data_IF_816096073544
#
_entry.id   IF_816096073544
#
_cell.length_a   1.000
_cell.length_b   1.000
_cell.length_c   1.000
_cell.angle_alpha   90.00
_cell.angle_beta   90.00
_cell.angle_gamma   90.00
#
_symmetry.space_group_name_H-M   'P 1'
#
loop_
_entity.id
_entity.type
_entity.pdbx_description
1 polymer ?
#
# COMPACT_ATOMS: atom_id res chain seq x y z
N UNK A 1 -27.32 -27.14 11.46
CA UNK A 1 -26.59 -27.60 10.02
C UNK A 1 -26.26 -26.26 10.11
N UNK A 2 -24.77 -25.72 10.37
CA UNK A 2 -24.22 -24.88 9.87
C UNK A 2 -23.86 -24.68 8.85
N UNK A 3 -23.27 -23.55 7.46
CA UNK A 3 -23.48 -24.04 6.26
C UNK A 3 -21.92 -23.60 6.39
N UNK A 4 -20.72 -24.61 6.73
CA UNK A 4 -19.47 -24.77 6.13
C UNK A 4 -19.16 -24.22 5.09
N UNK A 5 -19.64 -23.70 4.56
CA UNK A 5 -19.42 -22.91 2.65
C UNK A 5 -18.25 -21.89 2.83
N UNK A 6 -18.31 -21.21 4.24
CA UNK A 6 -17.51 -19.91 4.73
C UNK A 6 -15.41 -20.65 4.31
N UNK A 7 -15.12 -19.73 3.91
CA UNK A 7 -13.83 -19.60 3.74
C UNK A 7 -13.00 -20.28 2.68
N UNK A 8 -12.97 -21.32 1.67
CA UNK A 8 -12.71 -21.45 0.56
C UNK A 8 -11.97 -20.60 -0.02
N UNK A 9 -10.23 -20.50 -0.13
CA UNK A 9 -9.69 -19.32 -0.69
C UNK A 9 -9.44 -20.31 -1.85
N UNK A 10 -9.71 -19.79 -3.64
CA UNK A 10 -9.47 -20.57 -4.71
C UNK A 10 -8.38 -20.18 -5.59
N UNK A 11 -8.58 -20.67 -6.58
CA UNK A 11 -7.00 -20.05 -7.30
C UNK A 11 -7.41 -18.83 -7.86
N UNK A 12 -8.37 -18.35 -8.21
CA UNK A 12 -8.97 -16.73 -9.08
C UNK A 12 -9.00 -16.04 -7.46
N UNK A 13 -9.13 -16.23 -6.11
CA UNK A 13 -8.84 -14.96 -5.51
C UNK A 13 -7.33 -14.98 -4.61
N UNK A 14 -6.76 -16.19 -4.77
CA UNK A 14 -4.55 -16.45 -4.69
C UNK A 14 -4.66 -15.39 -5.88
N UNK A 15 -4.61 -15.52 -7.07
CA UNK A 15 -4.65 -14.77 -8.28
C UNK A 15 -4.59 -13.09 -7.92
N UNK A 16 -5.67 -12.94 -7.75
CA UNK A 16 -6.27 -11.54 -7.05
C UNK A 16 -5.53 -11.17 -6.04
N UNK A 17 -5.12 -11.59 -5.46
CA UNK A 17 -4.66 -11.39 -4.11
C UNK A 17 -3.07 -10.96 -4.47
N UNK A 18 -2.57 -12.02 -5.19
CA UNK A 18 -1.05 -12.00 -5.76
C UNK A 18 -0.90 -10.33 -7.07
N UNK A 19 -2.16 -10.16 -7.37
CA UNK A 19 -2.03 -8.56 -7.76
C UNK A 19 -1.93 -7.67 -7.32
N UNK A 20 -3.15 -7.76 -6.14
CA UNK A 20 -2.64 -6.62 -5.23
C UNK A 20 -1.77 -6.55 -4.62
N UNK A 21 -0.98 -7.73 -4.18
CA UNK A 21 0.24 -7.29 -3.37
C UNK A 21 1.34 -6.83 -4.82
N UNK A 22 1.57 -7.18 -5.03
CA UNK A 22 2.40 -6.88 -6.48
C UNK A 22 2.24 -5.52 -6.55
N UNK A 23 1.24 -4.69 -6.86
CA UNK A 23 0.92 -3.59 -6.88
C UNK A 23 1.33 -2.37 -5.85
N UNK A 24 0.74 -2.75 -4.51
CA UNK A 24 1.97 -2.16 -3.16
C UNK A 24 3.36 -2.29 -3.54
N UNK A 25 3.72 -3.43 -3.83
CA UNK A 25 5.00 -3.70 -4.16
C UNK A 25 5.60 -3.07 -5.44
N UNK A 26 5.22 -2.62 -6.58
CA UNK A 26 5.77 -1.96 -7.58
C UNK A 26 5.40 -0.24 -7.31
N UNK A 27 4.28 0.20 -6.27
CA UNK A 27 4.33 1.68 -6.44
C UNK A 27 5.23 1.71 -5.21
N UNK A 28 5.55 1.34 -4.27
CA UNK A 28 6.72 1.47 -2.98
C UNK A 28 7.76 1.75 -3.76
N UNK A 29 8.30 0.47 -4.53
CA UNK A 29 9.83 0.66 -5.01
C UNK A 29 9.82 2.03 -6.29
N UNK A 30 8.83 2.54 -6.68
CA UNK A 30 8.68 4.03 -7.51
C UNK A 30 8.90 5.09 -6.16
N UNK A 31 8.52 5.15 -5.33
CA UNK A 31 8.57 5.72 -4.13
C UNK A 31 10.24 5.79 -3.46
N UNK A 32 11.00 4.79 -3.74
CA UNK A 32 11.91 4.19 -3.09
C UNK A 32 12.20 4.06 -1.68
N UNK A 33 11.01 3.08 -1.42
CA UNK A 33 10.79 2.19 -0.16
C UNK A 33 11.63 1.03 -0.73
N UNK A 34 11.86 0.00 0.51
CA UNK A 34 13.02 -0.90 0.22
C UNK A 34 12.04 -2.11 0.64
N UNK A 35 11.34 -3.25 -0.36
CA UNK A 35 10.56 -4.37 -0.08
C UNK A 35 10.83 -5.71 -0.10
N UNK A 36 10.57 -5.71 1.17
CA UNK A 36 12.03 -6.69 1.98
C UNK A 36 11.07 -8.52 1.59
N UNK A 37 9.41 -8.36 1.70
CA UNK A 37 8.88 -9.63 1.54
C UNK A 37 7.48 -9.38 0.92
N UNK A 38 7.02 -10.85 0.89
CA UNK A 38 6.18 -10.79 -0.04
C UNK A 38 5.66 -12.32 0.00
N UNK A 39 3.79 -12.49 0.62
CA UNK A 39 3.59 -13.88 0.60
C UNK A 39 2.06 -13.86 0.11
N UNK A 40 1.57 -15.07 0.11
CA UNK A 40 -0.13 -15.27 -0.65
C UNK A 40 -0.21 -16.73 0.09
N UNK A 41 -1.54 -16.31 0.51
CA UNK A 41 -1.92 -17.88 1.35
C UNK A 41 -2.60 -19.03 0.40
N UNK A 42 -1.98 -19.95 0.02
CA UNK A 42 -2.14 -21.13 -0.44
C UNK A 42 -3.92 -21.74 -0.70
N UNK A 43 -4.45 -21.73 -1.44
CA UNK A 43 -5.33 -22.51 -2.05
C UNK A 43 -5.76 -23.49 -0.92
N UNK A 44 -7.19 -23.47 -1.10
CA UNK A 44 -8.15 -24.56 0.36
C UNK A 44 -8.54 -23.39 1.13
N UNK A 45 -9.15 -24.58 2.21
CA UNK A 45 -9.86 -24.04 3.13
C UNK A 45 -9.17 -23.57 4.54
N UNK A 46 -10.14 -23.34 5.19
CA UNK A 46 -9.03 -22.08 6.31
C UNK A 46 -8.65 -21.06 6.87
N UNK A 47 -8.45 -20.30 7.82
CA UNK A 47 -7.56 -19.10 7.82
C UNK A 47 -5.90 -19.47 7.86
N UNK A 48 -5.12 -18.40 7.06
CA UNK A 48 -3.70 -18.38 7.02
C UNK A 48 -3.14 -17.05 8.13
N UNK A 49 -2.38 -17.98 8.23
CA UNK A 49 -1.12 -17.20 9.37
C UNK A 49 0.59 -16.91 8.15
N UNK A 50 0.65 -16.29 8.31
CA UNK A 50 2.11 -16.20 8.00
C UNK A 50 3.00 -15.18 9.19
N UNK A 51 3.90 -15.76 9.34
CA UNK A 51 5.07 -15.96 10.10
C UNK A 51 6.74 -14.97 9.25
N UNK A 52 6.59 -13.50 9.41
CA UNK A 52 7.50 -13.01 8.94
C UNK A 52 8.95 -13.36 9.53
N UNK A 53 10.01 -13.52 8.68
CA UNK A 53 11.38 -13.33 8.98
C UNK A 53 11.95 -12.62 10.03
N UNK A 54 11.13 -11.54 10.41
CA UNK A 54 11.32 -10.88 11.58
C UNK A 54 10.71 -11.05 12.92
N UNK A 55 9.89 -12.71 12.94
CA UNK A 55 8.89 -13.01 14.34
C UNK A 55 7.65 -12.27 14.12
N UNK A 56 7.18 -11.28 13.44
CA UNK A 56 5.71 -11.23 13.72
C UNK A 56 5.14 -11.84 12.62
N UNK A 57 3.63 -12.37 13.56
CA UNK A 57 2.62 -13.00 13.16
C UNK A 57 1.70 -12.37 12.36
N UNK A 58 1.36 -12.63 11.55
CA UNK A 58 0.05 -11.63 10.75
C UNK A 58 -0.94 -13.01 10.43
N UNK A 59 -2.31 -12.90 11.32
CA UNK A 59 -3.26 -13.91 11.03
C UNK A 59 -4.66 -13.46 10.10
N UNK A 60 -5.50 -14.39 9.64
CA UNK A 60 -6.71 -13.91 8.83
C UNK A 60 -6.72 -13.04 7.49
N UNK A 61 -5.47 -13.23 7.07
CA UNK A 61 -4.96 -12.01 5.58
C UNK A 61 -4.95 -13.43 4.45
N UNK A 62 -5.21 -12.51 3.57
CA UNK A 62 -4.65 -13.61 2.22
C UNK A 62 -3.32 -12.97 1.51
N UNK A 63 -2.58 -12.36 1.41
CA UNK A 63 -1.17 -11.93 1.44
C UNK A 63 -0.63 -10.62 1.86
N UNK A 64 0.80 -10.93 1.76
CA UNK A 64 1.52 -9.80 2.30
C UNK A 64 2.36 -9.00 1.15
N UNK A 65 2.87 -7.54 1.64
CA UNK A 65 3.38 -7.02 1.02
C UNK A 65 4.32 -5.78 2.06
N UNK A 66 5.39 -6.00 2.67
CA UNK A 66 5.99 -5.78 3.63
C UNK A 66 7.36 -4.72 2.95
N UNK A 67 6.97 -3.42 2.84
CA UNK A 67 7.86 -2.82 2.57
C UNK A 67 8.68 -1.24 3.56
N UNK A 68 9.43 -1.02 3.52
CA UNK A 68 9.95 0.11 4.48
C UNK A 68 9.99 1.27 3.84
N UNK A 69 9.32 2.29 4.12
CA UNK A 69 9.90 3.55 3.67
C UNK A 69 11.10 4.19 4.36
N UNK A 70 12.04 4.97 3.86
CA UNK A 70 13.19 5.64 4.19
C UNK A 70 12.03 6.85 5.46
N UNK A 71 12.48 6.45 6.28
CA UNK A 71 12.40 6.83 7.94
C UNK A 71 11.06 6.67 8.65
N UNK A 72 10.23 5.96 8.21
CA UNK A 72 9.10 5.54 8.50
C UNK A 72 8.45 4.62 9.60
N UNK A 73 9.88 3.92 9.90
CA UNK A 73 9.79 2.82 11.02
C UNK A 73 9.73 3.02 12.00
N UNK A 74 9.72 4.20 12.90
CA UNK A 74 9.37 4.67 14.24
C UNK A 74 9.21 6.17 14.11
N UNK A 75 8.04 6.21 13.04
CA UNK A 75 7.04 7.48 12.99
C UNK A 75 6.46 7.71 14.05
N UNK A 76 6.41 8.64 15.64
CA UNK A 76 5.65 8.79 16.57
C UNK A 76 4.24 8.98 16.59
N UNK A 77 3.58 9.29 15.48
CA UNK A 77 2.69 9.37 14.98
C UNK A 77 1.46 8.24 13.86
N UNK A 78 2.47 7.46 14.16
CA UNK A 78 1.83 6.96 13.01
C UNK A 78 1.25 5.08 13.89
N UNK A 79 0.17 4.82 14.44
CA UNK A 79 0.28 2.87 15.39
C UNK A 79 -1.25 2.59 14.74
N UNK A 80 -0.86 1.48 15.15
CA UNK A 80 -2.10 0.61 14.46
C UNK A 80 -2.98 0.88 15.51
N UNK A 81 -4.60 0.62 15.19
CA UNK A 81 -5.65 0.92 16.49
C UNK A 81 -6.39 -0.53 16.50
N UNK A 82 -6.47 -1.20 17.42
CA UNK A 82 -6.73 -2.51 17.61
C UNK A 82 -8.33 -2.72 18.24
N UNK A 83 -8.81 -1.62 17.86
CA UNK A 83 -10.51 -1.24 17.90
C UNK A 83 -11.08 -1.48 16.79
N UNK A 84 -10.21 -0.20 15.42
CA UNK A 84 -10.91 -0.04 14.52
C UNK A 84 -10.25 -0.69 13.45
N UNK A 85 -9.30 -2.38 13.72
CA UNK A 85 -8.30 -2.60 12.86
C UNK A 85 -7.64 -2.35 11.44
N UNK A 86 -7.14 -0.80 11.97
CA UNK A 86 -6.57 -0.03 10.72
C UNK A 86 -5.27 0.94 11.94
N UNK A 87 -4.51 1.51 10.55
CA UNK A 87 -3.79 2.28 11.05
C UNK A 87 -4.76 3.84 11.02
N UNK A 88 -4.02 4.46 12.20
CA UNK A 88 -4.07 5.70 12.72
C UNK A 88 -3.24 6.52 13.62
N UNK A 89 -3.22 7.68 13.11
CA UNK A 89 -2.57 8.89 12.97
C UNK A 89 -2.24 10.32 14.08
N UNK A 90 -1.73 10.46 14.62
CA UNK A 90 -1.71 11.72 15.47
C UNK A 90 -1.31 12.75 14.99
N UNK A 91 -1.80 13.73 14.47
CA UNK A 91 -2.22 14.68 13.96
C UNK A 91 -1.33 15.61 15.01
N UNK A 92 -1.32 15.78 16.09
CA UNK A 92 -0.63 16.78 17.11
C UNK A 92 0.51 16.34 16.94
N UNK A 93 0.66 15.24 17.20
CA UNK A 93 2.07 14.59 17.48
C UNK A 93 3.17 14.05 16.23
N UNK A 94 2.27 14.76 14.50
CA UNK A 94 3.19 14.92 13.62
C UNK A 94 3.32 16.79 13.58
N UNK A 95 2.36 17.46 14.08
CA UNK A 95 3.15 18.50 14.22
C UNK A 95 4.08 19.03 14.86
N UNK A 96 4.15 18.50 16.10
CA UNK A 96 5.26 18.59 17.31
C UNK A 96 6.30 17.87 16.81
N UNK A 97 5.97 17.14 15.97
CA UNK A 97 7.65 16.20 15.25
C UNK A 97 8.40 17.35 14.28
N UNK A 98 7.11 17.65 13.29
CA UNK A 98 7.86 18.36 12.25
C UNK A 98 8.32 19.76 12.79
N UNK A 99 8.15 20.03 13.76
CA UNK A 99 8.64 21.13 14.30
C UNK A 99 9.63 21.39 15.04
N UNK A 100 10.22 19.79 15.89
CA UNK A 100 11.20 19.74 16.33
C UNK A 100 12.12 18.96 15.76
N UNK A 101 12.15 18.00 14.91
CA UNK A 101 13.07 17.44 14.76
C UNK A 101 13.02 17.49 12.99
N UNK A 102 12.01 17.94 12.03
CA UNK A 102 12.60 18.61 10.52
C UNK A 102 13.00 20.13 10.07
N UNK A 103 14.54 19.95 10.07
CA UNK A 103 15.10 21.18 9.55
C UNK A 103 15.17 22.07 8.36
N UNK A 104 14.04 23.12 7.59
CA UNK A 104 14.14 23.31 7.05
C UNK A 104 13.22 22.79 5.86
N UNK A 105 12.99 23.63 4.86
CA UNK A 105 11.74 23.58 3.61
C UNK A 105 12.37 22.05 2.95
N UNK A 106 13.67 21.67 2.34
CA UNK A 106 14.02 20.95 1.59
C UNK A 106 13.40 19.28 2.75
N UNK A 107 13.83 19.31 4.06
CA UNK A 107 13.47 18.10 4.45
C UNK A 107 11.82 18.00 4.78
N UNK A 108 11.32 19.14 4.62
CA UNK A 108 9.80 18.95 5.41
C UNK A 108 9.29 19.04 3.76
N UNK A 109 9.82 18.69 2.86
CA UNK A 109 9.13 18.51 1.42
C UNK A 109 9.03 16.87 1.36
N UNK A 110 10.76 16.27 1.40
CA UNK A 110 10.95 15.33 1.84
C UNK A 110 10.30 14.36 2.81
N UNK A 111 9.84 14.58 3.68
CA UNK A 111 9.12 14.09 4.86
C UNK A 111 7.31 13.87 4.17
N UNK A 112 6.65 15.17 3.72
CA UNK A 112 5.55 14.99 2.76
C UNK A 112 5.58 13.89 1.86
N UNK A 113 6.71 13.80 0.85
CA UNK A 113 6.69 13.31 0.24
C UNK A 113 7.20 11.43 0.31
N UNK A 114 7.22 11.12 1.03
CA UNK A 114 7.26 10.16 1.69
C UNK A 114 5.57 9.60 2.61
N UNK A 115 5.20 10.32 2.88
CA UNK A 115 3.84 10.21 3.70
C UNK A 115 2.90 10.11 2.43
N UNK A 116 2.97 11.06 0.73
CA UNK A 116 2.02 10.55 -0.34
C UNK A 116 2.65 9.31 -0.76
N UNK A 117 3.86 9.04 -0.62
CA UNK A 117 4.39 7.61 -1.15
C UNK A 117 3.76 6.77 -0.46
N UNK A 118 3.62 6.82 0.81
CA UNK A 118 2.56 5.71 1.46
C UNK A 118 1.49 5.76 1.27
N UNK A 119 0.55 6.69 1.17
CA UNK A 119 -0.63 6.65 1.03
C UNK A 119 -0.43 6.24 -0.86
N UNK A 120 -0.32 6.53 -1.53
CA UNK A 120 -0.06 5.86 -2.88
C UNK A 120 -0.03 4.22 -2.50
N UNK A 121 0.88 4.20 -1.64
CA UNK A 121 1.11 2.71 -2.22
C UNK A 121 -0.23 1.82 -1.05
N UNK A 122 -1.01 2.17 -0.09
CA UNK A 122 -2.27 1.63 0.40
C UNK A 122 -2.99 1.86 -1.02
N UNK A 123 -3.23 2.33 -1.20
CA UNK A 123 -4.30 2.78 -2.85
C UNK A 123 -4.21 1.72 -3.96
N UNK A 124 -2.66 1.14 -4.09
CA UNK A 124 -2.54 0.82 -5.38
C UNK A 124 -2.98 -0.63 -5.04
N UNK A 125 -2.79 -1.62 -4.13
CA UNK A 125 -3.97 -2.93 -3.97
C UNK A 125 -5.32 -2.43 -4.61
N UNK A 126 -6.20 -2.20 -4.00
CA UNK A 126 -7.99 -1.80 -4.92
C UNK A 126 -7.78 -1.31 -5.77
N UNK A 127 -6.78 -0.26 -6.12
CA UNK A 127 -6.76 0.45 -7.67
C UNK A 127 -5.95 -0.85 -8.67
N UNK A 128 -5.49 -1.82 -8.18
CA UNK A 128 -5.38 -2.53 -9.06
C UNK A 128 -6.43 -3.78 -9.75
N UNK A 129 -6.88 -3.73 -8.50
CA UNK A 129 -8.14 -4.80 -8.07
C UNK A 129 -9.02 -4.28 -9.14
N UNK A 130 -9.49 -3.37 -8.79
CA UNK A 130 -10.46 -2.85 -10.06
C UNK A 130 -9.91 -2.60 -11.61
N UNK A 131 -8.77 -2.60 -12.04
CA UNK A 131 -8.20 -2.37 -13.12
C UNK A 131 -8.00 -3.75 -13.40
N UNK A 132 -7.98 -4.91 -12.91
CA UNK A 132 -8.15 -5.99 -13.11
C UNK A 132 -9.40 -6.66 -13.68
N UNK A 133 -10.10 -6.14 -12.91
CA UNK A 133 -11.66 -6.96 -12.64
C UNK A 133 -12.38 -5.96 -14.04
N UNK A 134 -11.88 -5.01 -14.43
CA UNK A 134 -12.36 -4.20 -15.36
C UNK A 134 -13.33 -3.12 -14.90
N UNK A 135 -13.12 -2.95 -13.41
CA UNK A 135 -14.93 -1.72 -12.92
C UNK A 135 -13.82 -1.00 -12.11
N UNK A 136 -15.12 -0.20 -12.24
CA UNK A 136 -15.07 1.51 -11.41
C UNK A 136 -14.25 1.06 -10.38
N UNK A 137 -13.43 1.92 -9.89
CA UNK A 137 -12.45 2.34 -8.49
C UNK A 137 -12.87 3.41 -7.85
N UNK A 138 -13.93 2.05 -6.74
CA UNK A 138 -14.74 2.53 -5.52
C UNK A 138 -13.31 2.26 -4.24
N UNK A 139 -12.87 3.53 -3.93
CA UNK A 139 -11.81 3.66 -2.81
C UNK A 139 -12.52 4.41 -1.52
N UNK A 140 -13.98 4.25 -1.56
CA UNK A 140 -14.59 4.64 -0.17
C UNK A 140 -14.29 3.44 1.04
N UNK A 141 -14.54 3.77 2.21
CA UNK A 141 -14.15 2.81 3.00
C UNK A 141 -15.41 1.69 2.94
N UNK A 142 -15.42 0.71 3.12
CA UNK A 142 -16.61 -0.53 3.24
C UNK A 142 -15.64 -0.87 4.72
N UNK A 143 -15.95 -0.23 5.74
CA UNK A 143 -15.75 -0.26 7.48
C UNK A 143 -15.88 -1.69 7.88
N UNK A 144 -16.73 -2.71 7.01
CA UNK A 144 -17.38 -3.91 7.29
C UNK A 144 -16.30 -5.09 7.06
N UNK A 145 -15.07 -5.25 6.50
CA UNK A 145 -14.51 -6.20 6.00
C UNK A 145 -13.23 -6.23 7.44
N UNK A 146 -13.12 -7.57 7.71
CA UNK A 146 -12.31 -7.44 8.92
C UNK A 146 -10.61 -8.15 8.49
N UNK A 147 -9.87 -7.35 8.13
CA UNK A 147 -8.85 -7.41 7.54
C UNK A 147 -7.95 -6.12 7.05
N UNK A 148 -6.50 -6.27 6.69
CA UNK A 148 -5.97 -4.60 6.37
C UNK A 148 -6.40 -3.79 5.25
N UNK A 149 -7.25 -3.23 5.53
CA UNK A 149 -8.03 -2.03 5.32
C UNK A 149 -7.39 -1.02 4.53
N UNK A 150 -6.81 -1.28 3.56
CA UNK A 150 -5.78 -0.09 2.89
C UNK A 150 -6.34 1.02 2.38
N UNK A 151 -7.53 1.19 2.45
CA UNK A 151 -8.49 2.49 1.99
C UNK A 151 -7.89 3.35 3.42
N UNK A 152 -8.40 2.32 4.80
CA UNK A 152 -8.13 3.07 5.86
C UNK A 152 -6.79 3.53 6.28
N UNK A 153 -5.99 3.25 5.63
CA UNK A 153 -4.60 3.38 6.21
C UNK A 153 -3.83 4.58 4.83
N UNK A 154 -4.44 4.40 3.45
CA UNK A 154 -4.32 5.78 2.72
C UNK A 154 -4.60 7.10 3.51
N UNK A 155 -6.32 6.67 3.89
CA UNK A 155 -6.71 7.48 4.68
C UNK A 155 -6.22 8.23 6.00
N UNK A 156 -5.54 7.53 6.31
CA UNK A 156 -5.10 7.40 8.15
C UNK A 156 -3.36 8.38 7.64
N UNK A 157 -2.76 8.42 6.54
CA UNK A 157 -1.86 8.89 6.21
C UNK A 157 -2.52 10.07 5.42
N UNK A 158 -3.32 10.25 4.83
CA UNK A 158 -3.45 11.73 3.69
C UNK A 158 -3.68 12.72 5.00
N UNK A 159 -4.03 12.26 6.49
CA UNK A 159 -4.74 13.16 7.71
C UNK A 159 -3.19 14.45 7.93
N UNK A 160 -2.28 13.26 7.21
CA UNK A 160 -0.99 14.01 7.67
C UNK A 160 -0.60 15.64 6.98
N UNK A 161 -1.26 15.16 5.70
CA UNK A 161 -0.74 15.92 4.63
C UNK A 161 -1.84 17.69 4.79
N UNK A 162 -0.89 18.43 4.45
CA UNK A 162 -1.12 20.06 4.58
C UNK A 162 -2.76 20.15 3.48
N UNK A 163 -2.89 19.52 2.43
CA UNK A 163 -3.54 19.78 1.38
C UNK A 163 -5.46 19.23 1.56
N UNK A 164 -6.50 19.56 0.88
CA UNK A 164 -7.63 18.78 1.44
C UNK A 164 -7.95 17.83 0.19
N UNK A 165 -7.41 17.59 -0.80
CA UNK A 165 -7.69 16.96 -1.52
C UNK A 165 -6.31 16.44 -2.07
N UNK A 166 -5.44 16.15 -0.91
CA UNK A 166 -4.02 14.80 -1.46
C UNK A 166 -4.71 13.82 -1.70
N UNK A 167 -5.98 13.11 -1.34
CA UNK A 167 -6.33 11.73 -1.08
C UNK A 167 -6.56 11.14 -2.77
N UNK A 168 -7.38 12.26 -3.50
CA UNK A 168 -8.38 11.85 -4.46
C UNK A 168 -7.48 12.17 -5.93
N UNK A 169 -6.13 13.07 -5.43
CA UNK A 169 -5.38 13.21 -6.29
C UNK A 169 -4.15 12.18 -6.43
N UNK A 170 -3.79 11.57 -5.42
CA UNK A 170 -2.43 10.32 -5.29
C UNK A 170 -3.36 9.46 -5.91
N UNK A 171 -4.97 8.94 -4.98
CA UNK A 171 -5.37 7.97 -6.41
C UNK A 171 -5.31 8.25 -7.26
N UNK A 172 -5.98 9.26 -8.17
CA UNK A 172 -5.81 9.59 -9.73
C UNK A 172 -4.06 8.94 -10.18
N UNK A 173 -3.36 9.69 -9.56
CA UNK A 173 -1.87 9.54 -9.98
C UNK A 173 -1.63 7.93 -9.86
N UNK A 174 -1.90 7.11 -8.84
CA UNK A 174 -1.29 5.95 -8.70
C UNK A 174 -2.30 5.16 -9.94
N UNK A 175 -3.68 5.69 -9.87
CA UNK A 175 -4.46 4.58 -10.96
C UNK A 175 -3.80 4.97 -12.71
N UNK A 176 -3.28 6.65 -12.58
CA UNK A 176 -2.27 6.85 -13.82
C UNK A 176 -1.21 5.70 -13.97
N UNK A 177 -0.26 5.49 -12.76
CA UNK A 177 0.77 4.55 -13.08
C UNK A 177 0.02 2.96 -13.63
N UNK A 178 -0.66 2.54 -12.99
CA UNK A 178 -0.77 1.24 -12.99
C UNK A 178 -1.32 1.28 -14.23
N UNK A 179 -1.99 2.19 -14.84
CA UNK A 179 -2.74 1.81 -16.10
C UNK A 179 -1.56 1.89 -17.14
N UNK A 180 -0.79 2.45 -17.05
CA UNK A 180 1.03 2.48 -18.04
C UNK A 180 1.14 0.93 -17.88
N UNK A 181 1.26 0.78 -19.60
CA UNK A 181 1.37 -0.53 -20.05
C UNK A 181 2.33 -1.42 -19.45
N UNK A 182 3.68 -0.74 -19.68
CA UNK A 182 4.73 -1.24 -19.02
C UNK A 182 4.85 -1.62 -17.17
N UNK A 183 4.04 -0.69 -16.56
CA UNK A 183 4.02 -0.58 -15.31
C UNK A 183 3.12 -1.33 -14.89
N UNK A 184 2.11 -2.03 -15.23
CA UNK A 184 0.65 -2.62 -15.58
C UNK A 184 1.71 -4.40 -15.70
N UNK A 185 2.34 -4.82 -16.85
CA UNK A 185 3.01 -5.54 -17.17
C UNK A 185 4.02 -6.08 -15.64
N UNK A 186 4.41 -5.05 -15.59
CA UNK A 186 5.62 -5.49 -14.10
C UNK A 186 4.96 -5.98 -13.16
N UNK A 187 3.52 -5.20 -12.46
CA UNK A 187 2.69 -6.15 -11.34
C UNK A 187 1.94 -7.04 -12.27
N UNK A 188 1.83 -7.31 -13.23
CA UNK A 188 1.64 -9.03 -13.61
C UNK A 188 2.46 -9.75 -13.66
N UNK A 189 3.64 -9.60 -14.11
CA UNK A 189 5.25 -10.37 -13.65
C UNK A 189 5.42 -10.51 -12.54
N UNK A 190 5.23 -9.55 -11.71
CA UNK A 190 5.80 -10.31 -10.19
C UNK A 190 4.37 -11.05 -9.51
N UNK A 191 3.29 -10.55 -9.72
CA UNK A 191 2.13 -11.35 -9.47
C UNK A 191 2.09 -12.85 -9.80
N UNK A 192 2.57 -13.46 -10.95
CA UNK A 192 2.74 -14.53 -11.70
C UNK A 192 3.74 -15.27 -10.62
N UNK A 193 5.39 -14.46 -10.52
CA UNK A 193 6.53 -14.70 -9.65
C UNK A 193 5.70 -15.46 -8.48
N UNK A 194 5.12 -14.45 -7.85
CA UNK A 194 4.79 -14.39 -6.23
C UNK A 194 3.42 -15.78 -6.11
N UNK A 195 3.16 -16.00 -7.07
CA UNK A 195 1.79 -17.09 -7.41
C UNK A 195 2.70 -18.14 -7.34
N UNK A 196 3.26 -18.69 -8.25
CA UNK A 196 4.47 -19.88 -8.50
C UNK A 196 5.24 -20.30 -6.92
N UNK A 197 5.57 -19.03 -6.40
CA UNK A 197 6.61 -19.32 -5.25
C UNK A 197 5.51 -19.53 -3.86
N UNK A 198 4.83 -18.67 -4.02
CA UNK A 198 3.74 -18.29 -2.77
C UNK A 198 4.82 -17.27 -1.21
N UNK A 199 6.11 -17.50 -1.42
CA UNK A 199 6.38 -16.60 -0.86
C UNK A 199 7.67 -16.10 -1.55
N UNK A 200 8.23 -14.58 -1.22
CA UNK A 200 9.38 -13.93 -2.10
C UNK A 200 9.56 -13.52 -1.21
N UNK A 201 10.96 -13.19 -0.77
CA UNK A 201 12.06 -12.63 -0.10
C UNK A 201 12.74 -11.89 -0.56
N UNK A 202 13.54 -10.92 0.05
CA UNK A 202 14.37 -10.13 -0.65
C UNK A 202 13.98 -9.66 -2.00
N UNK A 203 12.80 -8.76 -2.18
CA UNK A 203 11.94 -8.81 -3.38
C UNK A 203 13.15 -7.87 -4.21
N UNK A 204 13.70 -6.65 -3.83
CA UNK A 204 14.53 -5.56 -4.10
C UNK A 204 15.63 -6.45 -5.07
N UNK A 205 16.23 -7.75 -4.44
CA UNK A 205 16.95 -8.13 -5.39
C UNK A 205 16.42 -9.10 -6.72
N UNK A 206 14.94 -8.59 -7.08
CA UNK A 206 14.44 -9.64 -7.68
C UNK A 206 14.25 -8.39 -8.82
N UNK A 207 14.44 -8.85 -10.14
CA UNK A 207 14.21 -7.76 -11.39
C UNK A 207 13.00 -7.48 -11.98
N UNK A 208 11.73 -7.25 -10.68
CA UNK A 208 10.82 -6.94 -11.46
C UNK A 208 10.26 -5.42 -10.67
N UNK A 209 10.96 -4.59 -9.41
CA UNK A 209 10.90 -3.83 -9.25
C UNK A 209 11.19 -3.01 -10.48
N UNK A 210 10.45 -1.79 -10.08
CA UNK A 210 11.20 -0.68 -10.71
C UNK A 210 11.68 0.11 -10.11
N UNK A 211 12.99 0.58 -11.06
CA UNK A 211 13.30 2.34 -10.10
C UNK A 211 12.56 3.28 -9.54
N UNK A 212 12.99 3.97 -8.31
CA UNK A 212 12.56 5.07 -7.85
C UNK A 212 12.49 6.14 -9.05
N UNK A 213 11.11 6.81 -9.24
CA UNK A 213 10.91 8.21 -9.35
C UNK A 213 11.59 9.41 -9.12
N UNK A 214 12.29 9.74 -9.22
CA UNK A 214 12.98 11.39 -8.74
C UNK A 214 11.56 12.04 -8.26
N UNK A 215 11.51 12.86 -7.17
CA UNK A 215 11.22 13.14 -6.95
C UNK A 215 9.02 12.75 -6.43
N UNK A 216 8.98 11.36 -7.03
CA UNK A 216 7.49 11.16 -7.29
C UNK A 216 6.98 10.60 -5.39
N UNK A 217 5.82 10.44 -5.02
CA UNK A 217 4.55 10.96 -5.93
C UNK A 217 4.89 12.68 -5.76
N UNK A 218 4.31 13.51 -6.58
CA UNK A 218 4.67 15.24 -7.09
C UNK A 218 3.34 15.51 -5.85
N UNK A 219 3.87 16.87 -5.39
CA UNK A 219 2.84 17.73 -4.65
C UNK A 219 1.78 18.28 -5.91
N UNK A 220 0.07 18.08 -5.16
CA UNK A 220 -0.87 18.79 -6.07
C UNK A 220 -0.42 20.34 -6.30
N UNK A 221 -0.15 20.51 -7.52
CA UNK A 221 0.18 21.67 -8.39
C UNK A 221 -1.22 22.64 -8.14
N UNK A 222 -1.29 23.73 -7.05
CA UNK A 222 -2.12 24.46 -7.09
C UNK A 222 -2.24 25.05 -8.71
N UNK A 223 -3.47 24.64 -9.49
CA UNK A 223 -3.67 25.62 -10.36
C UNK A 223 -4.14 27.12 -9.60
N UNK A 224 -3.22 28.45 -10.23
CA UNK A 224 -3.74 29.55 -10.08
C UNK A 224 -4.85 29.78 -10.62
N UNK A 225 -5.94 30.02 -10.40
CA UNK A 225 -7.18 30.94 -11.17
C UNK A 225 -6.69 32.16 -12.03
N UNK A 226 -6.23 31.96 -13.22
CA UNK A 226 -5.36 33.21 -14.13
C UNK A 226 -5.08 32.12 -15.64
N UNK A 227 -6.39 31.56 -15.95
CA UNK A 227 -6.17 31.21 -17.10
C UNK A 227 -7.63 31.20 -17.26
#
# INVERSE_FOLDING_TARGET
MNDDTDCLFTAADRRQTCIHEAAHAVIYAFGGAFVSEMAVRPEGPGAWQHTSKRGSVRTDINGICRAELPHSAKSPYVFWDEDSYCMSVNRTGYKKYIQTRIVGKKSLMEERRWIRSGVCAALAGPIADAISDSVEIALAPECNEIGNNDICDAEALCMLLPWRNEYDFLAIETERLLRTPEIWKRVQDLAAALEVAGTLGNVDDIPFLPDPIPNWPPTPYRRNKHD
#
